data_IF_376662573402
#
_entry.id   IF_376662573402
#
_cell.length_a   1.000
_cell.length_b   1.000
_cell.length_c   1.000
_cell.angle_alpha   90.00
_cell.angle_beta   90.00
_cell.angle_gamma   90.00
#
_symmetry.space_group_name_H-M   'P 1'
#
loop_
_entity.id
_entity.type
_entity.pdbx_description
1 polymer ?
#
# COMPACT_ATOMS: atom_id res chain seq x y z
N UNK A 1 1.28 13.26 -5.40
CA UNK A 1 2.59 14.06 -5.77
C UNK A 1 3.23 13.03 -4.69
N UNK A 2 4.80 12.50 -5.22
CA UNK A 2 5.68 11.76 -4.39
C UNK A 2 6.94 12.79 -4.71
N UNK A 3 8.05 12.51 -4.15
CA UNK A 3 9.04 13.26 -4.03
C UNK A 3 10.05 12.61 -5.34
N UNK A 4 10.84 13.20 -6.21
CA UNK A 4 11.29 12.67 -7.34
C UNK A 4 12.77 12.47 -7.24
N UNK A 5 13.29 13.90 -6.15
CA UNK A 5 14.54 13.13 -5.67
C UNK A 5 14.92 12.82 -4.31
N UNK A 6 16.00 13.13 -3.49
CA UNK A 6 16.25 13.09 -1.89
C UNK A 6 16.08 14.45 -1.57
N UNK A 7 15.51 14.63 -0.33
CA UNK A 7 15.12 15.66 0.37
C UNK A 7 16.30 16.26 1.56
N UNK A 8 16.98 17.07 1.81
CA UNK A 8 17.78 17.01 3.18
C UNK A 8 19.22 17.27 2.94
N UNK A 9 19.71 16.88 4.31
CA UNK A 9 21.31 16.79 4.36
C UNK A 9 21.42 15.88 3.14
N UNK A 10 22.90 16.27 2.18
CA UNK A 10 23.66 16.34 1.39
C UNK A 10 23.10 15.65 0.24
N UNK A 11 21.51 15.89 -0.12
CA UNK A 11 20.72 15.70 -1.32
C UNK A 11 20.78 16.85 -1.97
N UNK A 12 20.73 16.26 -3.46
CA UNK A 12 20.40 17.04 -4.64
C UNK A 12 19.39 17.48 -4.87
N UNK A 13 19.14 19.02 -4.07
CA UNK A 13 18.02 19.59 -3.62
C UNK A 13 17.09 19.81 -4.84
N UNK A 14 16.21 19.31 -5.54
CA UNK A 14 14.30 19.87 -6.09
C UNK A 14 14.09 20.47 -5.61
N UNK A 15 13.56 22.40 -5.88
CA UNK A 15 12.36 23.00 -4.92
C UNK A 15 11.11 22.24 -4.87
N UNK A 16 10.58 22.18 -6.13
CA UNK A 16 9.22 21.10 -5.89
C UNK A 16 9.14 19.94 -4.64
N UNK A 17 10.01 19.10 -4.50
CA UNK A 17 10.41 18.19 -4.13
C UNK A 17 10.31 18.63 -2.02
N UNK A 18 10.95 19.76 -2.25
CA UNK A 18 11.30 20.40 -1.16
C UNK A 18 9.88 20.84 -0.22
N UNK A 19 8.75 21.54 -0.99
CA UNK A 19 7.79 22.00 -0.76
C UNK A 19 6.60 21.18 -0.63
N UNK A 20 6.88 19.75 -1.09
CA UNK A 20 5.77 18.52 -0.67
C UNK A 20 6.62 17.85 0.65
N UNK A 21 7.58 17.98 1.00
CA UNK A 21 8.63 17.41 2.56
C UNK A 21 7.91 18.48 3.37
N UNK A 22 7.87 19.67 3.43
CA UNK A 22 7.28 20.71 4.10
C UNK A 22 5.80 20.47 4.10
N UNK A 23 5.17 20.65 3.22
CA UNK A 23 3.89 20.16 3.26
C UNK A 23 3.61 18.68 4.44
N UNK A 24 4.31 17.72 4.37
CA UNK A 24 3.95 16.30 4.76
C UNK A 24 4.05 16.55 6.27
N UNK A 25 5.58 17.34 6.56
CA UNK A 25 6.13 17.70 7.98
C UNK A 25 5.12 18.85 9.28
N UNK A 26 3.87 19.63 8.44
CA UNK A 26 3.16 20.29 8.64
C UNK A 26 1.68 19.41 9.09
N UNK A 27 1.58 18.51 8.46
CA UNK A 27 0.62 17.77 8.43
C UNK A 27 0.84 16.78 9.36
N UNK A 28 2.16 16.23 10.01
CA UNK A 28 2.58 15.53 10.70
C UNK A 28 2.81 16.64 12.45
N UNK A 29 3.04 17.80 12.09
CA UNK A 29 3.15 18.67 13.22
C UNK A 29 1.77 19.17 13.65
N UNK A 30 0.53 19.02 13.04
CA UNK A 30 -0.88 19.43 13.62
C UNK A 30 -1.10 18.05 14.40
N UNK A 31 -0.72 16.63 13.75
CA UNK A 31 -1.29 15.32 14.26
C UNK A 31 -0.83 14.83 15.36
N UNK A 32 0.66 15.31 15.66
CA UNK A 32 1.48 14.41 16.52
C UNK A 32 1.92 15.31 17.29
N UNK A 33 1.24 15.68 18.81
CA UNK A 33 1.75 16.60 20.08
C UNK A 33 3.11 16.62 19.85
N UNK A 34 3.50 15.20 20.41
CA UNK A 34 5.21 15.30 20.69
C UNK A 34 5.86 15.57 19.85
N UNK A 35 5.55 15.47 18.67
CA UNK A 35 6.68 15.84 17.62
C UNK A 35 6.46 17.55 17.39
N UNK A 36 5.15 17.85 17.40
CA UNK A 36 5.10 19.27 17.51
C UNK A 36 5.52 20.17 18.71
N UNK A 37 5.60 19.36 20.22
CA UNK A 37 6.36 19.95 21.23
C UNK A 37 7.80 20.08 20.74
N UNK A 38 8.15 19.05 20.51
CA UNK A 38 10.12 18.68 20.37
C UNK A 38 9.99 19.85 19.07
N UNK A 39 9.73 20.12 17.97
CA UNK A 39 9.77 20.82 17.06
C UNK A 39 9.63 22.07 17.67
N UNK A 40 8.79 22.70 18.02
CA UNK A 40 8.51 23.74 18.95
C UNK A 40 9.80 24.19 19.73
N UNK A 41 10.55 22.93 20.81
CA UNK A 41 11.46 23.84 21.21
C UNK A 41 12.84 23.67 20.75
N UNK A 42 12.57 23.23 19.15
CA UNK A 42 14.37 22.54 18.00
C UNK A 42 14.16 24.04 17.14
N UNK A 43 13.11 24.61 17.61
CA UNK A 43 13.54 26.14 16.15
C UNK A 43 13.25 27.25 17.32
N UNK A 44 13.50 27.24 18.41
CA UNK A 44 13.22 28.94 19.30
C UNK A 44 14.19 29.81 18.73
N UNK A 45 15.23 29.52 17.85
CA UNK A 45 15.96 30.72 17.37
C UNK A 45 15.67 31.53 16.54
N UNK A 46 14.41 30.28 15.47
CA UNK A 46 14.41 30.85 13.98
C UNK A 46 12.60 31.53 13.73
N UNK A 47 11.85 31.41 14.92
CA UNK A 47 10.31 31.89 14.48
C UNK A 47 9.36 31.43 15.49
N UNK A 48 8.17 31.77 15.72
CA UNK A 48 7.50 32.13 16.31
C UNK A 48 6.46 30.21 16.44
N UNK A 49 6.34 29.74 17.58
CA UNK A 49 5.80 28.16 17.27
C UNK A 49 4.32 28.30 16.28
N UNK A 50 4.72 27.96 14.93
CA UNK A 50 3.95 27.47 13.85
C UNK A 50 4.54 26.64 12.97
N UNK A 51 3.75 26.05 11.72
CA UNK A 51 3.91 25.02 10.85
C UNK A 51 5.10 25.66 9.89
N UNK A 52 6.15 25.15 9.30
CA UNK A 52 7.19 25.39 8.22
C UNK A 52 5.94 26.32 6.88
N UNK A 53 6.53 27.11 6.85
CA UNK A 53 6.87 28.31 5.49
C UNK A 53 7.13 26.86 4.40
N UNK A 54 5.96 26.39 3.44
CA UNK A 54 6.28 26.25 2.40
C UNK A 54 7.07 26.66 1.48
N UNK A 55 8.08 27.30 1.32
CA UNK A 55 9.02 28.18 0.13
C UNK A 55 9.96 27.38 -0.17
N UNK A 56 9.94 26.04 -0.31
CA UNK A 56 10.77 25.33 -1.22
C UNK A 56 11.79 25.26 -0.77
N UNK A 57 12.14 25.62 0.57
CA UNK A 57 13.82 26.13 0.78
C UNK A 57 14.04 25.09 2.03
N UNK A 58 15.52 24.07 1.48
CA UNK A 58 16.05 22.99 2.23
C UNK A 58 16.83 23.82 2.95
N UNK A 59 16.39 24.87 4.12
CA UNK A 59 17.39 25.39 4.80
C UNK A 59 17.74 24.38 6.07
N UNK A 60 17.94 25.45 7.29
CA UNK A 60 18.15 24.90 8.23
C UNK A 60 17.03 24.91 9.14
N UNK A 61 15.87 25.43 9.17
CA UNK A 61 13.96 24.76 9.49
C UNK A 61 13.53 23.62 9.08
N UNK A 62 13.69 23.09 7.83
CA UNK A 62 13.53 22.16 7.36
C UNK A 62 14.27 20.67 7.58
N UNK A 63 15.75 21.27 7.74
CA UNK A 63 16.54 20.27 7.89
C UNK A 63 15.97 19.70 9.74
N UNK A 64 15.89 20.52 10.51
CA UNK A 64 15.90 20.95 11.58
C UNK A 64 14.49 19.73 12.15
N UNK A 65 13.65 20.00 11.16
CA UNK A 65 11.99 19.52 11.71
C UNK A 65 12.29 18.38 10.81
N UNK A 66 12.92 17.81 9.71
CA UNK A 66 13.33 16.67 9.40
C UNK A 66 13.75 15.87 10.35
N UNK A 67 14.85 16.07 11.15
CA UNK A 67 15.60 14.94 12.16
C UNK A 67 14.96 15.52 13.40
N UNK A 68 14.20 16.33 13.90
CA UNK A 68 13.10 16.07 14.33
C UNK A 68 11.87 15.12 14.53
N UNK A 69 11.16 14.96 13.59
CA UNK A 69 10.71 14.14 12.99
C UNK A 69 10.98 12.35 12.97
N UNK A 70 12.31 12.00 12.29
CA UNK A 70 12.77 11.14 12.63
C UNK A 70 13.24 10.83 14.03
N UNK A 71 13.68 11.55 14.82
CA UNK A 71 13.53 11.42 16.18
C UNK A 71 12.85 10.81 17.03
N UNK A 72 11.65 11.81 16.90
CA UNK A 72 10.06 11.32 17.43
C UNK A 72 9.05 10.50 16.97
N UNK A 73 9.11 10.43 15.39
CA UNK A 73 8.07 9.17 15.14
C UNK A 73 8.98 8.18 15.02
N UNK A 74 10.07 8.10 14.16
CA UNK A 74 10.83 6.50 13.85
C UNK A 74 11.68 6.19 15.14
N UNK A 75 11.54 6.96 16.24
CA UNK A 75 12.80 6.80 17.40
C UNK A 75 14.12 6.74 16.58
N UNK A 76 14.64 7.10 15.99
CA UNK A 76 15.69 6.97 15.07
C UNK A 76 16.71 7.84 16.30
N UNK A 77 17.79 6.97 17.21
CA UNK A 77 18.62 7.76 17.92
C UNK A 77 19.66 8.61 17.08
N UNK A 78 20.33 8.62 15.85
CA UNK A 78 21.09 9.13 15.23
C UNK A 78 19.98 9.92 13.84
N UNK A 79 19.47 10.44 14.04
CA UNK A 79 18.56 11.19 12.60
C UNK A 79 19.68 12.15 11.75
N UNK A 80 19.16 11.41 10.18
CA UNK A 80 20.68 12.13 9.56
C UNK A 80 19.77 13.10 8.72
N UNK A 81 18.73 14.18 9.00
CA UNK A 81 18.12 14.52 8.33
C UNK A 81 17.80 14.97 6.79
N UNK A 82 17.83 13.73 6.24
CA UNK A 82 17.58 13.25 4.73
C UNK A 82 16.21 12.43 4.56
N UNK A 83 15.68 12.67 3.42
CA UNK A 83 14.36 12.08 3.38
C UNK A 83 14.36 11.92 1.89
N UNK A 84 15.01 10.51 1.99
CA UNK A 84 14.82 9.40 0.71
C UNK A 84 14.00 9.27 -0.04
N UNK A 85 13.41 9.18 -1.50
CA UNK A 85 12.45 8.21 -2.32
C UNK A 85 12.16 7.35 -2.20
N UNK A 86 10.40 6.99 -1.33
CA UNK A 86 10.09 5.49 -0.85
C UNK A 86 11.11 5.36 0.20
N UNK A 87 11.94 6.18 0.93
CA UNK A 87 12.41 5.70 1.94
C UNK A 87 12.26 5.69 3.30
N UNK A 88 12.49 5.23 4.35
CA UNK A 88 11.43 5.31 5.65
C UNK A 88 11.01 6.25 6.04
N UNK A 89 11.88 7.46 5.94
CA UNK A 89 11.28 8.64 6.43
C UNK A 89 9.95 9.35 5.48
N UNK A 90 9.87 9.33 4.25
CA UNK A 90 9.60 9.77 3.55
C UNK A 90 7.87 8.38 3.81
N UNK A 91 8.26 7.41 3.69
CA UNK A 91 6.64 6.65 4.24
C UNK A 91 5.98 6.68 5.17
N UNK A 92 7.11 7.48 6.43
CA UNK A 92 6.41 7.86 7.48
C UNK A 92 6.21 9.33 7.68
N UNK A 93 6.18 10.26 6.69
CA UNK A 93 5.85 11.28 6.51
C UNK A 93 4.36 11.37 5.84
N UNK A 94 4.29 9.87 4.83
CA UNK A 94 2.80 9.35 4.37
C UNK A 94 1.96 8.63 5.48
N UNK A 95 2.33 8.68 6.77
CA UNK A 95 1.37 7.50 7.60
C UNK A 95 1.68 6.06 7.14
N UNK A 96 3.08 5.99 6.27
CA UNK A 96 3.35 4.07 5.80
C UNK A 96 4.59 3.62 6.43
N UNK A 97 4.75 4.31 7.82
CA UNK A 97 5.98 3.73 8.27
C UNK A 97 6.13 1.99 8.06
N UNK A 98 7.57 1.69 8.13
CA UNK A 98 8.09 0.04 7.50
C UNK A 98 8.55 -0.52 8.66
N UNK A 99 8.77 0.20 10.11
CA UNK A 99 9.05 -0.20 11.46
C UNK A 99 7.15 -0.63 11.76
N UNK A 100 6.76 -0.35 11.49
CA UNK A 100 5.26 -0.72 11.37
C UNK A 100 5.23 -2.03 10.51
N UNK A 101 5.27 -2.81 10.93
CA UNK A 101 4.21 -3.67 11.51
C UNK A 101 3.16 -3.32 11.07
N UNK A 102 2.38 -2.63 10.16
CA UNK A 102 1.47 -1.71 10.10
C UNK A 102 0.56 -1.89 8.56
N UNK A 103 1.26 -2.58 7.69
CA UNK A 103 0.08 -3.20 6.94
C UNK A 103 -0.49 -3.80 7.37
N UNK A 104 0.15 -4.75 8.00
CA UNK A 104 -0.20 -6.15 9.46
C UNK A 104 0.11 -4.92 10.92
N UNK A 105 -0.56 -4.87 11.31
CA UNK A 105 -0.56 -5.06 12.65
C UNK A 105 0.43 -5.40 13.63
N UNK A 106 0.96 -5.41 14.59
CA UNK A 106 2.60 -6.44 14.88
C UNK A 106 1.17 -7.90 15.40
N UNK A 107 0.42 -7.33 15.69
CA UNK A 107 -1.04 -8.79 15.99
C UNK A 107 -1.81 -9.53 14.34
N UNK A 108 -1.10 -8.96 13.36
CA UNK A 108 -1.87 -9.10 12.26
C UNK A 108 -3.07 -8.22 11.80
N UNK A 109 -3.19 -6.87 12.39
CA UNK A 109 -4.56 -6.37 11.68
C UNK A 109 -4.17 -4.59 10.71
N UNK A 110 -5.20 -4.96 9.60
CA UNK A 110 -5.48 -4.29 8.20
C UNK A 110 -6.51 -3.19 9.49
N UNK A 111 -6.27 -1.80 9.28
CA UNK A 111 -7.28 -0.54 8.94
C UNK A 111 -8.91 -1.80 8.16
N UNK A 112 -9.45 -2.59 8.79
CA UNK A 112 -11.09 -2.75 8.28
C UNK A 112 -11.75 -2.06 8.35
N UNK A 113 -13.00 -1.75 7.43
CA UNK A 113 -14.09 -1.14 7.24
C UNK A 113 -15.02 -2.01 6.65
N UNK A 114 -16.38 -2.00 7.31
CA UNK A 114 -17.49 -2.27 6.96
C UNK A 114 -18.35 -1.39 6.28
N UNK A 115 -18.57 -2.06 4.52
CA UNK A 115 -19.70 -1.49 3.77
C UNK A 115 -20.94 -0.99 4.87
N UNK A 116 -21.85 -1.93 5.47
CA UNK A 116 -22.52 -1.58 6.37
C UNK A 116 -22.37 -0.23 7.45
N UNK A 117 -21.47 0.12 7.34
CA UNK A 117 -21.54 1.56 8.12
C UNK A 117 -21.70 2.52 7.65
N UNK A 118 -22.08 2.85 6.33
CA UNK A 118 -22.22 4.14 5.58
C UNK A 118 -23.80 3.59 4.80
N UNK A 119 -24.83 3.44 5.69
CA UNK A 119 -25.91 3.69 4.74
C UNK A 119 -26.45 4.95 4.03
N UNK A 120 -26.27 5.87 4.58
CA UNK A 120 -26.65 6.83 4.11
C UNK A 120 -25.48 7.60 3.17
N UNK A 121 -24.69 7.46 2.66
CA UNK A 121 -23.64 8.35 2.20
C UNK A 121 -23.94 7.49 0.45
N UNK A 122 -24.07 8.46 -0.76
CA UNK A 122 -24.15 7.91 -1.45
C UNK A 122 -22.75 7.59 -2.32
N UNK A 123 -22.74 6.66 -3.01
CA UNK A 123 -22.09 6.32 -3.79
C UNK A 123 -21.37 6.66 -5.05
N UNK A 124 -20.16 7.10 -5.67
CA UNK A 124 -19.94 7.82 -6.68
C UNK A 124 -21.01 9.13 -7.36
N UNK A 125 -21.42 8.64 -8.60
CA UNK A 125 -22.39 9.55 -8.95
C UNK A 125 -23.83 9.23 -8.68
N UNK A 126 -23.91 8.29 -8.11
CA UNK A 126 -25.00 7.82 -8.08
C UNK A 126 -26.38 8.62 -7.26
N UNK A 127 -27.40 9.05 -7.58
CA UNK A 127 -28.26 9.40 -6.60
C UNK A 127 -29.32 8.16 -5.74
N UNK A 128 -28.71 7.03 -6.17
CA UNK A 128 -29.96 6.12 -5.37
C UNK A 128 -29.22 5.17 -4.91
N UNK A 129 -27.83 4.60 -4.77
CA UNK A 129 -27.27 4.04 -4.26
C UNK A 129 -25.97 4.13 -3.47
N UNK A 130 -26.16 3.32 -1.92
CA UNK A 130 -25.05 4.12 -1.19
C UNK A 130 -23.86 2.95 -0.56
N UNK A 131 -22.70 3.38 -0.10
CA UNK A 131 -21.90 2.52 -0.15
C UNK A 131 -22.06 1.44 0.42
N UNK A 132 -23.27 1.64 1.44
CA UNK A 132 -23.60 0.25 2.32
C UNK A 132 -24.36 -0.80 0.83
N UNK A 133 -25.21 -0.04 0.18
CA UNK A 133 -25.90 -1.03 -1.03
C UNK A 133 -24.70 -1.96 -2.24
N UNK A 134 -23.59 -1.12 -2.19
CA UNK A 134 -22.82 -1.80 -3.94
C UNK A 134 -21.26 -1.28 -3.17
N UNK A 135 -20.70 -0.88 -2.32
CA UNK A 135 -19.81 0.10 -2.15
C UNK A 135 -18.44 -1.08 -1.81
N UNK A 136 -18.78 -2.11 -1.93
CA UNK A 136 -17.99 -3.57 -1.95
C UNK A 136 -16.58 -3.43 -2.09
N UNK A 137 -16.63 -2.68 -3.76
CA UNK A 137 -15.10 -2.22 -4.43
C UNK A 137 -14.25 -1.11 -3.62
N UNK A 138 -15.03 -0.28 -3.40
CA UNK A 138 -14.68 1.35 -3.09
C UNK A 138 -14.06 0.82 -1.48
N UNK A 139 -14.74 0.11 0.01
CA UNK A 139 -14.55 -0.04 0.87
C UNK A 139 -12.99 -0.85 0.65
N UNK A 140 -13.13 -2.01 -0.42
CA UNK A 140 -11.59 -2.30 -0.37
C UNK A 140 -10.71 -2.12 -0.78
N UNK A 141 -10.63 -0.70 -1.74
CA UNK A 141 -9.66 -0.13 -2.24
C UNK A 141 -9.36 1.07 -1.44
N UNK A 142 -10.21 1.54 -0.63
CA UNK A 142 -9.99 2.23 0.71
C UNK A 142 -8.81 1.21 2.04
N UNK A 143 -9.12 0.17 2.23
CA UNK A 143 -8.77 -0.67 3.07
C UNK A 143 -7.30 -0.52 2.39
N UNK A 144 -6.79 -0.93 1.04
CA UNK A 144 -5.97 -1.09 0.59
C UNK A 144 -5.18 0.05 0.67
N UNK A 145 -5.78 1.50 0.16
CA UNK A 145 -5.02 2.86 0.31
C UNK A 145 -4.62 3.46 1.54
N UNK A 146 -5.19 2.80 2.68
CA UNK A 146 -4.59 2.77 3.81
C UNK A 146 -3.43 2.14 4.63
N UNK A 147 -2.68 1.65 3.70
CA UNK A 147 -1.56 0.27 3.61
C UNK A 147 -0.71 0.75 2.59
N UNK A 148 -1.02 0.71 1.56
CA UNK A 148 -0.20 1.21 0.46
C UNK A 148 -0.46 2.53 -0.33
N UNK A 149 -1.53 3.25 -0.25
CA UNK A 149 -1.97 4.36 -1.01
C UNK A 149 -0.91 5.67 -0.39
N UNK A 150 -1.42 6.37 -1.79
CA UNK A 150 0.13 8.02 -1.56
C UNK A 150 -1.06 8.75 -2.02
N UNK A 151 -0.97 9.84 -0.88
CA UNK A 151 -2.02 11.08 -1.49
C UNK A 151 -1.65 12.01 -3.03
N UNK A 152 -2.63 12.48 -3.73
CA UNK A 152 -2.58 13.07 -4.86
C UNK A 152 -2.86 14.51 -5.06
N UNK A 153 -3.37 14.92 -6.25
CA UNK A 153 -3.99 16.10 -6.43
C UNK A 153 -5.39 16.13 -6.56
N UNK A 154 -6.07 14.66 -6.22
CA UNK A 154 -8.03 14.76 -5.61
C UNK A 154 -7.91 14.71 -4.19
N UNK A 155 -6.67 14.17 -3.46
CA UNK A 155 -6.58 14.05 -1.82
C UNK A 155 -6.85 15.73 -1.37
N UNK A 156 -7.83 15.40 0.11
CA UNK A 156 -6.96 17.09 0.85
C UNK A 156 -5.99 17.02 1.12
N UNK A 157 -5.60 18.48 1.33
CA UNK A 157 -3.69 18.75 1.49
C UNK A 157 -3.68 17.57 2.64
N UNK A 158 -4.23 17.49 3.72
CA UNK A 158 -4.32 17.46 5.45
C UNK A 158 -4.55 15.31 5.60
N UNK A 159 -4.82 15.02 4.75
CA UNK A 159 -4.99 14.20 4.83
C UNK A 159 -3.75 13.06 4.43
N UNK A 160 -4.03 12.04 5.03
CA UNK A 160 -3.16 10.71 5.35
C UNK A 160 -3.69 9.67 4.77
N UNK A 161 -2.60 8.67 3.92
CA UNK A 161 -3.54 7.02 3.69
C UNK A 161 -4.29 6.70 5.38
N UNK A 162 -3.52 6.39 5.96
CA UNK A 162 -4.06 6.03 7.09
C UNK A 162 -5.18 6.34 7.56
N UNK A 163 -5.43 7.97 7.18
CA UNK A 163 -6.47 8.35 8.06
C UNK A 163 -8.12 8.30 7.26
N UNK A 164 -7.80 7.68 5.54
CA UNK A 164 -8.90 7.81 4.93
C UNK A 164 -10.01 7.24 5.53
N UNK A 165 -11.18 7.03 5.16
CA UNK A 165 -12.37 6.36 5.25
C UNK A 165 -13.50 6.31 3.87
N UNK A 166 -13.97 5.13 3.77
CA UNK A 166 -14.43 5.05 2.76
C UNK A 166 -15.60 6.42 2.47
N UNK A 167 -15.83 7.12 2.96
CA UNK A 167 -16.53 8.41 2.74
C UNK A 167 -15.54 9.41 2.06
N UNK A 168 -14.59 9.50 2.92
CA UNK A 168 -13.34 10.28 2.04
C UNK A 168 -12.94 9.95 0.77
N UNK A 169 -12.68 8.25 0.93
CA UNK A 169 -12.34 7.85 -0.59
C UNK A 169 -12.92 7.63 -1.63
N UNK A 170 -14.28 7.84 -1.29
CA UNK A 170 -15.58 8.21 -2.19
C UNK A 170 -15.45 9.73 -2.75
N UNK A 171 -15.50 10.53 -2.10
CA UNK A 171 -14.98 11.71 -2.46
C UNK A 171 -13.50 12.18 -3.45
N UNK A 172 -12.73 11.47 -3.25
CA UNK A 172 -11.62 11.58 -4.00
C UNK A 172 -11.83 11.03 -5.48
N UNK A 173 -12.36 9.73 -5.54
CA UNK A 173 -12.76 9.12 -6.66
C UNK A 173 -13.55 10.17 -7.76
N UNK A 174 -14.52 10.51 -6.66
CA UNK A 174 -15.77 11.43 -7.76
C UNK A 174 -14.75 12.14 -8.38
N UNK A 175 -13.90 13.22 -7.78
CA UNK A 175 -12.79 14.31 -8.27
C UNK A 175 -11.89 13.39 -8.91
N UNK A 176 -11.70 12.50 -9.05
CA UNK A 176 -10.64 11.83 -9.81
C UNK A 176 -11.25 11.30 -11.18
N UNK A 177 -12.46 11.12 -11.52
CA UNK A 177 -13.58 10.43 -12.56
C UNK A 177 -13.72 9.26 -12.54
N UNK A 178 -13.31 8.63 -10.94
CA UNK A 178 -13.20 6.98 -11.47
C UNK A 178 -14.41 6.35 -11.35
N UNK A 179 -15.92 6.76 -11.44
CA UNK A 179 -16.77 6.73 -11.36
C UNK A 179 -17.86 6.78 -13.16
N UNK A 180 -18.28 5.45 -13.41
CA UNK A 180 -19.29 5.99 -14.27
C UNK A 180 -20.54 7.00 -14.32
N UNK A 181 -20.60 7.93 -15.57
CA UNK A 181 -21.48 9.04 -15.42
C UNK A 181 -22.80 8.43 -14.80
N UNK A 182 -23.43 9.42 -13.81
CA UNK A 182 -24.54 8.44 -12.73
C UNK A 182 -24.67 7.42 -12.36
N UNK A 183 -23.62 6.86 -12.10
CA UNK A 183 -23.32 5.47 -11.46
C UNK A 183 -22.36 5.61 -10.26
N UNK A 184 -22.61 4.18 -9.26
CA UNK A 184 -21.71 3.68 -8.12
C UNK A 184 -21.18 3.29 -8.81
N UNK A 185 -20.69 2.60 -10.19
CA UNK A 185 -19.78 1.58 -11.04
C UNK A 185 -18.99 2.33 -11.29
N UNK A 186 -17.65 1.54 -10.35
CA UNK A 186 -16.02 1.82 -10.12
C UNK A 186 -15.64 1.63 -11.58
N UNK A 187 -14.61 1.93 -12.30
CA UNK A 187 -13.42 1.70 -12.98
C UNK A 187 -12.52 1.27 -12.33
N UNK A 188 -12.02 0.08 -11.88
CA UNK A 188 -11.14 -0.60 -10.60
C UNK A 188 -9.72 0.43 -10.56
N UNK A 189 -9.28 0.38 -11.80
CA UNK A 189 -7.70 0.50 -12.49
C UNK A 189 -7.60 2.32 -11.85
N UNK A 190 -8.73 2.64 -12.51
CA UNK A 190 -8.85 4.67 -12.59
C UNK A 190 -8.94 4.81 -10.50
N UNK A 191 -10.08 4.09 -9.99
CA UNK A 191 -10.46 4.10 -8.58
C UNK A 191 -8.46 3.67 -7.89
N UNK A 192 -8.02 2.89 -8.02
CA UNK A 192 -6.67 2.22 -7.67
C UNK A 192 -5.74 3.74 -7.87
N UNK A 193 -5.68 4.40 -9.06
CA UNK A 193 -4.71 5.10 -9.17
C UNK A 193 -5.03 6.44 -8.42
N UNK A 194 -6.46 7.08 -8.72
CA UNK A 194 -7.16 7.72 -7.69
C UNK A 194 -6.90 7.94 -6.40
N UNK A 195 -6.83 6.87 -5.73
CA UNK A 195 -6.24 6.37 -4.45
C UNK A 195 -4.03 6.62 -4.43
N UNK A 196 -3.50 6.58 -5.34
CA UNK A 196 -2.27 6.40 -5.50
C UNK A 196 -1.66 5.10 -5.29
N UNK A 197 -2.38 4.47 -5.60
CA UNK A 197 -1.41 2.93 -5.78
C UNK A 197 -2.20 2.57 -7.35
N UNK A 198 -0.80 1.67 -7.87
CA UNK A 198 -0.45 0.87 -8.98
C UNK A 198 -1.21 -0.19 -9.37
N UNK A 199 -2.19 -0.42 -9.86
CA UNK A 199 -3.42 -1.93 -10.45
C UNK A 199 -3.32 -2.84 -11.52
N UNK A 200 -2.56 -4.23 -11.22
CA UNK A 200 -2.44 -4.66 -11.97
C UNK A 200 -3.56 -5.91 -12.21
N UNK A 201 -4.03 -6.14 -13.38
CA UNK A 201 -5.34 -6.92 -13.38
C UNK A 201 -4.92 -8.47 -13.89
N UNK A 202 -5.35 -9.43 -12.84
CA UNK A 202 -5.29 -10.75 -13.30
C UNK A 202 -6.57 -11.51 -13.55
N UNK A 203 -7.04 -12.80 -14.53
CA UNK A 203 -8.33 -13.34 -14.71
C UNK A 203 -9.20 -13.14 -15.41
N UNK A 204 -8.96 -11.74 -16.19
CA UNK A 204 -9.81 -11.61 -17.29
C UNK A 204 -10.53 -12.45 -18.04
N UNK A 205 -11.57 -12.63 -17.96
CA UNK A 205 -11.97 -13.97 -18.82
C UNK A 205 -12.19 -15.16 -17.92
N UNK A 206 -12.07 -14.98 -16.38
CA UNK A 206 -12.13 -16.04 -15.95
C UNK A 206 -11.24 -17.30 -15.64
N UNK A 207 -10.03 -17.22 -16.62
CA UNK A 207 -8.92 -18.25 -16.50
C UNK A 207 -7.76 -17.72 -15.63
N UNK A 208 -7.98 -17.88 -14.61
CA UNK A 208 -6.80 -18.02 -13.83
C UNK A 208 -6.16 -19.30 -13.64
N UNK A 209 -4.92 -18.59 -13.94
CA UNK A 209 -3.68 -19.91 -13.93
C UNK A 209 -2.86 -20.02 -12.41
N UNK A 210 -1.87 -20.87 -12.40
CA UNK A 210 -1.02 -21.46 -10.88
C UNK A 210 -0.56 -20.10 -11.14
N UNK A 211 0.09 -19.78 -12.48
CA UNK A 211 1.24 -18.89 -12.65
C UNK A 211 0.87 -17.73 -11.81
N UNK A 212 -0.91 -16.99 -12.48
CA UNK A 212 -1.13 -16.18 -11.30
C UNK A 212 -1.27 -15.95 -10.07
N UNK A 213 -1.94 -17.36 -9.47
CA UNK A 213 -1.80 -17.10 -7.50
C UNK A 213 -0.37 -17.31 -7.48
N UNK A 214 0.85 -17.68 -8.32
CA UNK A 214 2.18 -17.17 -7.71
C UNK A 214 2.40 -15.49 -7.67
N UNK A 215 1.79 -14.99 -9.16
CA UNK A 215 2.05 -13.47 -8.77
C UNK A 215 1.57 -12.76 -7.29
N UNK A 216 0.16 -13.43 -7.43
CA UNK A 216 -0.59 -12.89 -6.14
C UNK A 216 -0.04 -13.46 -4.83
N UNK A 217 0.78 -14.19 -4.72
CA UNK A 217 1.26 -14.93 -3.53
C UNK A 217 2.66 -14.13 -3.09
N UNK A 218 3.76 -14.21 -4.60
CA UNK A 218 4.96 -12.81 -4.08
C UNK A 218 4.57 -11.68 -4.28
N UNK A 219 3.62 -10.78 -4.60
CA UNK A 219 2.93 -9.73 -4.07
C UNK A 219 2.54 -9.52 -3.12
N UNK A 220 1.91 -10.65 -2.00
CA UNK A 220 1.83 -10.35 -0.49
C UNK A 220 2.57 -10.52 0.18
N UNK A 221 3.67 -11.44 -0.36
CA UNK A 221 4.95 -11.62 0.26
C UNK A 221 5.69 -10.49 0.12
N UNK A 222 5.82 -9.31 -0.18
CA UNK A 222 6.36 -8.02 -0.80
C UNK A 222 5.20 -7.11 0.43
N UNK A 223 4.08 -7.53 1.38
CA UNK A 223 3.65 -7.33 1.88
C UNK A 223 2.37 -6.01 1.06
N UNK A 224 2.30 -6.09 0.16
CA UNK A 224 1.25 -5.60 -0.96
C UNK A 224 -0.27 -6.51 -0.97
N UNK A 225 -1.37 -5.55 -0.67
CA UNK A 225 -2.44 -6.06 -0.68
C UNK A 225 -3.24 -6.71 -2.38
N UNK A 226 -3.88 -7.39 -2.36
CA UNK A 226 -4.70 -7.65 -3.19
C UNK A 226 -6.37 -7.98 -3.52
N UNK A 227 -6.61 -6.60 -4.23
CA UNK A 227 -8.32 -6.83 -4.43
C UNK A 227 -8.72 -7.73 -5.07
N UNK A 228 -9.87 -8.60 -4.26
CA UNK A 228 -10.15 -10.01 -5.38
C UNK A 228 -11.58 -9.56 -5.43
N UNK A 229 -12.10 -10.06 -6.92
CA UNK A 229 -13.42 -9.97 -7.56
C UNK A 229 -13.94 -11.48 -6.88
N UNK A 230 -15.07 -12.08 -6.01
CA UNK A 230 -15.14 -13.28 -5.51
C UNK A 230 -16.68 -13.92 -6.20
N UNK A 231 -17.34 -14.58 -6.68
CA UNK A 231 -18.44 -15.20 -7.43
C UNK A 231 -19.12 -15.96 -5.95
N UNK A 232 -20.18 -15.71 -5.58
CA UNK A 232 -21.02 -16.41 -4.72
C UNK A 232 -22.45 -16.84 -5.24
N UNK A 233 -22.97 -15.91 -6.48
CA UNK A 233 -24.39 -16.07 -7.01
C UNK A 233 -24.24 -17.21 -8.38
N UNK A 234 -22.94 -17.46 -8.70
CA UNK A 234 -23.06 -18.38 -10.04
C UNK A 234 -22.69 -17.39 -11.06
N UNK A 235 -22.17 -16.27 -11.16
CA UNK A 235 -22.22 -15.03 -12.12
C UNK A 235 -20.42 -15.35 -12.88
N UNK A 236 -20.30 -15.27 -14.10
CA UNK A 236 -18.90 -15.07 -14.94
C UNK A 236 -18.22 -14.31 -14.88
N UNK A 237 -19.58 -13.03 -13.73
CA UNK A 237 -18.55 -11.47 -13.95
C UNK A 237 -17.88 -11.25 -12.50
N UNK A 238 -18.45 -12.10 -11.29
CA UNK A 238 -18.08 -12.23 -9.82
C UNK A 238 -19.52 -11.42 -9.32
N UNK A 239 -19.79 -11.02 -7.99
CA UNK A 239 -20.94 -10.15 -7.58
C UNK A 239 -20.04 -9.29 -5.92
N UNK A 240 -18.55 -9.59 -5.93
CA UNK A 240 -18.40 -8.67 -4.37
C UNK A 240 -16.86 -8.81 -4.36
N UNK A 241 -16.42 -7.52 -4.25
CA UNK A 241 -14.96 -7.59 -4.19
C UNK A 241 -14.40 -7.64 -2.46
N UNK A 242 -13.59 -8.15 -2.19
CA UNK A 242 -12.59 -8.33 -0.76
C UNK A 242 -11.00 -8.21 -1.00
N UNK A 243 -10.70 -7.70 -0.12
CA UNK A 243 -9.38 -7.53 0.20
C UNK A 243 -8.54 -8.53 0.98
N UNK A 244 -7.90 -9.70 0.08
CA UNK A 244 -6.54 -10.18 0.08
C UNK A 244 -5.48 -9.71 0.83
N UNK A 245 -4.88 -10.07 2.04
CA UNK A 245 -3.95 -9.12 2.82
C UNK A 245 -2.54 -10.14 3.06
N UNK A 246 -2.91 -11.27 3.39
CA UNK A 246 -1.98 -12.19 3.84
C UNK A 246 -1.70 -13.74 3.36
N UNK A 247 -0.62 -14.30 2.96
CA UNK A 247 -0.90 -15.22 2.79
C UNK A 247 -0.33 -16.19 3.90
N UNK A 248 -0.42 -17.26 4.17
CA UNK A 248 -0.52 -17.78 5.41
C UNK A 248 0.44 -18.75 5.31
N UNK A 249 1.25 -19.64 6.43
CA UNK A 249 2.16 -20.49 6.47
C UNK A 249 1.25 -22.01 6.34
N UNK A 250 -0.01 -22.19 6.79
CA UNK A 250 -0.97 -23.47 6.57
C UNK A 250 -1.25 -23.62 4.71
N UNK A 251 -1.03 -22.79 4.05
CA UNK A 251 -1.00 -22.57 2.38
C UNK A 251 -2.48 -21.61 1.87
N UNK A 252 -3.20 -20.96 3.07
CA UNK A 252 -3.88 -20.52 2.91
C UNK A 252 -3.59 -18.95 2.67
N UNK A 253 -4.84 -18.13 2.74
CA UNK A 253 -4.60 -16.63 2.28
C UNK A 253 -5.79 -15.94 3.09
N UNK A 254 -4.99 -14.83 4.19
CA UNK A 254 -6.14 -14.46 4.56
C UNK A 254 -7.09 -13.08 4.14
N UNK A 255 -8.54 -13.14 4.28
CA UNK A 255 -8.62 -11.61 3.36
C UNK A 255 -9.93 -11.04 4.06
N UNK A 256 -10.28 -9.57 4.10
CA UNK A 256 -10.86 -8.81 4.48
C UNK A 256 -12.37 -8.83 3.67
N UNK A 257 -13.53 -8.62 4.66
CA UNK A 257 -14.65 -8.81 3.93
C UNK A 257 -15.59 -7.38 3.74
N UNK A 258 -15.58 -6.35 3.36
CA UNK A 258 -16.00 -5.19 3.34
C UNK A 258 -17.67 -5.41 3.71
N UNK A 259 -18.58 -6.61 3.52
CA UNK A 259 -19.34 -7.19 4.40
C UNK A 259 -19.66 -7.39 5.48
N UNK A 260 -19.15 -6.37 6.64
CA UNK A 260 -18.41 -6.73 7.79
C UNK A 260 -17.74 -6.11 8.71
N UNK A 261 -16.51 -6.19 7.54
CA UNK A 261 -14.95 -5.57 8.10
C UNK A 261 -14.23 -6.93 9.12
N UNK A 262 -14.62 -8.00 8.64
CA UNK A 262 -14.07 -8.91 9.08
C UNK A 262 -12.99 -9.71 8.40
N UNK A 263 -12.30 -10.58 9.35
CA UNK A 263 -11.27 -11.34 8.46
C UNK A 263 -11.65 -12.80 7.88
N UNK A 264 -11.59 -12.95 7.05
CA UNK A 264 -12.29 -14.63 6.41
C UNK A 264 -10.66 -15.27 5.75
N UNK A 265 -10.46 -16.47 5.69
CA UNK A 265 -9.38 -17.05 4.72
C UNK A 265 -10.01 -18.13 3.72
N UNK A 266 -9.23 -18.22 2.70
CA UNK A 266 -9.44 -19.02 1.53
C UNK A 266 -8.13 -19.97 1.17
N UNK A 267 -8.85 -20.63 0.68
CA UNK A 267 -8.07 -21.79 0.37
C UNK A 267 -8.08 -22.11 -1.25
N UNK A 268 -6.92 -22.85 -1.42
CA UNK A 268 -6.50 -23.48 -2.90
C UNK A 268 -7.22 -24.33 -3.33
N UNK A 269 -7.77 -25.42 -2.50
CA UNK A 269 -8.38 -26.61 -3.17
C UNK A 269 -9.83 -26.19 -3.08
N UNK A 270 -10.31 -26.70 -4.09
CA UNK A 270 -12.01 -27.17 -3.84
C UNK A 270 -12.92 -27.63 -3.05
N UNK A 271 -12.17 -28.69 -2.50
CA UNK A 271 -13.05 -29.70 -1.89
C UNK A 271 -13.46 -29.61 -1.32
N UNK A 272 -13.52 -28.49 0.18
CA UNK A 272 -14.06 -27.62 1.07
C UNK A 272 -15.12 -26.64 0.35
N UNK A 273 -15.60 -26.56 -0.53
CA UNK A 273 -15.92 -25.16 -1.18
C UNK A 273 -17.44 -25.76 -1.62
N UNK A 274 -18.51 -25.72 -0.62
CA UNK A 274 -20.40 -26.08 -0.47
C UNK A 274 -20.13 -26.03 -1.98
N UNK A 275 -19.93 -25.05 -2.57
CA UNK A 275 -20.98 -25.00 -3.69
C UNK A 275 -19.89 -25.61 -5.15
N UNK A 276 -18.80 -26.36 -4.96
CA UNK A 276 -17.65 -26.96 -5.85
C UNK A 276 -17.39 -28.33 -5.93
N UNK A 277 -18.22 -28.82 -3.96
CA UNK A 277 -19.00 -30.31 -3.83
C UNK A 277 -20.03 -30.97 -5.30
N UNK A 278 -20.46 -30.40 -6.25
CA UNK A 278 -21.11 -30.72 -6.90
C UNK A 278 -20.97 -30.88 -8.74
N UNK A 279 -20.60 -32.05 -9.26
CA UNK A 279 -20.04 -32.54 -10.75
C UNK A 279 -19.98 -31.00 -11.79
N UNK A 280 -19.52 -30.14 -11.26
CA UNK A 280 -19.09 -29.18 -12.66
C UNK A 280 -17.65 -28.83 -12.39
N UNK A 281 -16.65 -29.80 -12.03
CA UNK A 281 -15.07 -29.37 -12.08
C UNK A 281 -14.79 -28.27 -13.15
N UNK A 282 -15.62 -28.32 -14.50
CA UNK A 282 -15.59 -27.28 -15.88
C UNK A 282 -15.97 -26.05 -15.35
N UNK A 283 -16.85 -25.72 -14.34
CA UNK A 283 -17.21 -24.79 -14.63
C UNK A 283 -16.43 -23.68 -13.31
N UNK A 284 -15.08 -23.13 -14.36
CA UNK A 284 -14.27 -22.17 -13.98
C UNK A 284 -13.10 -22.77 -13.02
N UNK A 285 -12.04 -22.57 -13.28
CA UNK A 285 -10.72 -22.77 -12.54
C UNK A 285 -10.49 -21.72 -11.96
N UNK A 286 -11.66 -21.58 -10.60
CA UNK A 286 -10.95 -20.19 -9.48
C UNK A 286 -10.03 -21.16 -8.38
N UNK A 287 -8.89 -20.09 -8.55
CA UNK A 287 -7.57 -19.99 -7.85
C UNK A 287 -7.74 -20.42 -6.19
N UNK A 288 -9.05 -19.40 -5.40
CA UNK A 288 -9.36 -18.83 -4.05
C UNK A 288 -10.75 -19.43 -4.18
N UNK A 289 -10.76 -19.97 -2.81
CA UNK A 289 -12.24 -20.58 -2.29
C UNK A 289 -12.06 -20.23 -0.56
N UNK A 290 -13.71 -19.76 -0.56
CA UNK A 290 -14.06 -19.87 0.79
C UNK A 290 -14.19 -21.55 1.49
N UNK A 291 -14.67 -21.56 2.72
CA UNK A 291 -14.47 -22.61 2.89
C UNK A 291 -15.18 -23.10 4.31
N UNK A 292 -16.41 -23.70 4.68
CA UNK A 292 -16.66 -23.64 6.45
C UNK A 292 -16.00 -23.38 7.59
N UNK A 293 -16.22 -22.30 8.39
CA UNK A 293 -15.47 -22.48 9.76
C UNK A 293 -14.83 -21.46 9.87
N UNK A 294 -14.88 -19.89 8.95
CA UNK A 294 -13.77 -19.27 8.52
C UNK A 294 -14.28 -18.13 8.08
N UNK A 295 -15.65 -17.92 8.35
CA UNK A 295 -16.37 -16.84 7.72
C UNK A 295 -15.97 -15.80 9.20
N UNK A 296 -16.33 -14.79 9.31
CA UNK A 296 -16.45 -13.61 9.94
C UNK A 296 -17.35 -13.74 11.04
N UNK A 297 -16.96 -14.22 12.29
CA UNK A 297 -18.39 -14.56 13.40
C UNK A 297 -19.09 -12.89 13.35
N UNK A 298 -19.02 -11.91 13.13
CA UNK A 298 -19.55 -10.90 13.65
C UNK A 298 -20.56 -10.11 12.44
N UNK A 299 -20.62 -11.06 11.78
CA UNK A 299 -21.51 -11.08 10.53
C UNK A 299 -23.09 -11.69 10.81
N UNK A 300 -24.45 -11.94 10.11
CA UNK A 300 -25.10 -12.98 9.98
C UNK A 300 -25.17 -13.92 9.26
N UNK A 301 -25.63 -15.69 9.20
CA UNK A 301 -25.83 -16.23 9.08
C UNK A 301 -25.63 -17.05 7.31
N UNK A 302 -27.01 -15.53 7.18
CA UNK A 302 -26.44 -15.10 5.78
C UNK A 302 -25.62 -14.84 4.67
N UNK A 303 -24.98 -14.32 5.47
CA UNK A 303 -23.12 -13.57 4.90
C UNK A 303 -22.38 -14.29 5.32
N UNK A 304 -21.99 -15.03 6.26
CA UNK A 304 -21.28 -16.71 6.71
C UNK A 304 -21.26 -17.69 5.84
N UNK A 305 -22.82 -18.01 4.85
CA UNK A 305 -22.94 -18.76 4.10
C UNK A 305 -22.45 -18.58 2.87
N UNK A 306 -22.46 -17.05 2.61
CA UNK A 306 -21.89 -16.71 1.46
C UNK A 306 -20.70 -16.44 1.14
N UNK A 307 -19.94 -16.45 1.77
CA UNK A 307 -18.42 -16.32 2.46
C UNK A 307 -17.91 -18.01 2.01
N UNK A 308 -18.76 -19.15 2.28
CA UNK A 308 -18.28 -20.36 2.44
C UNK A 308 -18.60 -20.50 0.45
N UNK A 309 -19.47 -19.69 -0.05
CA UNK A 309 -19.72 -20.11 -1.50
C UNK A 309 -18.54 -19.27 -2.15
N UNK A 310 -17.58 -17.93 -1.94
CA UNK A 310 -16.94 -17.42 -2.54
C UNK A 310 -16.15 -17.99 -3.53
N UNK A 311 -16.02 -17.84 -4.79
CA UNK A 311 -14.78 -18.34 -5.73
C UNK A 311 -14.14 -16.90 -6.11
N UNK A 312 -12.78 -16.91 -5.66
CA UNK A 312 -12.44 -15.49 -6.60
C UNK A 312 -11.72 -16.02 -8.24
N UNK A 313 -12.62 -14.84 -9.14
CA UNK A 313 -12.54 -14.98 -10.55
C UNK A 313 -11.66 -13.92 -11.36
N UNK A 314 -11.58 -13.01 -10.54
CA UNK A 314 -10.42 -12.47 -11.04
C UNK A 314 -9.58 -11.54 -9.84
N UNK A 315 -8.73 -10.88 -9.69
CA UNK A 315 -7.81 -9.87 -8.75
C UNK A 315 -7.09 -8.83 -9.56
N UNK A 316 -6.83 -7.65 -8.57
CA UNK A 316 -5.64 -7.06 -8.68
C UNK A 316 -4.58 -7.03 -7.65
N UNK A 317 -3.34 -6.87 -8.33
CA UNK A 317 -2.29 -6.95 -7.28
C UNK A 317 -2.61 -5.15 -7.15
N UNK A 318 -2.40 -4.62 -5.78
CA UNK A 318 -1.90 -3.12 -5.61
C UNK A 318 -0.80 -3.00 -5.28
N UNK A 319 -0.15 -1.85 -6.06
CA UNK A 319 1.73 -2.01 -5.82
C UNK A 319 1.45 0.11 -5.07
N UNK A 320 2.10 0.10 -4.20
CA UNK A 320 2.60 1.47 -4.56
C UNK A 320 2.70 2.34 -5.65
N UNK A 321 2.40 3.38 -5.61
CA UNK A 321 3.19 3.95 -7.10
C UNK A 321 4.74 4.19 -6.65
N UNK A 322 5.51 3.62 -7.34
CA UNK A 322 6.86 3.47 -7.56
C UNK A 322 7.23 4.93 -7.40
N UNK A 323 8.06 5.82 -7.19
CA UNK A 323 8.22 7.26 -7.16
C UNK A 323 9.31 6.32 -8.72
N UNK A 324 9.25 7.69 -9.69
CA UNK A 324 9.82 7.32 -10.84
C UNK A 324 11.34 7.59 -10.97
N UNK A 325 11.81 7.76 -10.12
CA UNK A 325 13.13 7.71 -9.86
C UNK A 325 13.56 6.08 -9.63
N UNK A 326 13.53 5.38 -11.13
CA UNK A 326 14.77 4.57 -11.16
C UNK A 326 15.93 5.40 -10.88
N UNK A 327 17.08 4.39 -9.93
CA UNK A 327 18.32 5.25 -9.88
C UNK A 327 18.43 4.82 -11.08
N UNK A 328 19.37 5.51 -11.91
CA UNK A 328 20.45 5.56 -13.07
C UNK A 328 21.28 4.29 -12.40
N UNK A 329 21.38 3.02 -13.78
CA UNK A 329 21.59 2.12 -13.24
C UNK A 329 23.29 3.05 -13.16
N UNK A 330 24.01 2.65 -11.37
CA UNK A 330 25.13 2.97 -10.91
C UNK A 330 26.51 2.75 -12.29
N UNK A 331 26.40 3.55 -13.18
CA UNK A 331 28.08 3.22 -14.07
C UNK A 331 28.69 3.01 -13.11
N UNK A 332 29.69 2.09 -12.82
CA UNK A 332 30.41 1.69 -12.49
C UNK A 332 31.42 2.03 -13.72
N UNK A 333 32.27 3.25 -14.06
CA UNK A 333 33.25 3.38 -14.80
C UNK A 333 34.58 2.73 -14.26
N UNK A 334 34.52 1.30 -14.42
CA UNK A 334 36.02 0.67 -13.90
C UNK A 334 37.07 1.21 -15.38
N UNK A 335 37.45 2.19 -14.86
CA UNK A 335 38.67 3.04 -15.21
C UNK A 335 39.66 1.67 -15.30
N UNK A 336 39.84 1.22 -16.59
CA UNK A 336 40.55 -0.21 -17.19
C UNK A 336 42.29 0.40 -16.93
N UNK A 337 42.46 1.73 -16.82
CA UNK A 337 43.49 2.56 -16.60
C UNK A 337 44.61 2.47 -15.60
N UNK A 338 45.17 1.14 -15.44
CA UNK A 338 46.29 0.23 -14.35
C UNK A 338 46.93 -0.16 -15.50
N UNK A 339 48.17 0.66 -16.49
CA UNK A 339 49.22 -0.03 -16.65
C UNK A 339 50.46 -0.86 -16.07
N UNK A 340 49.96 -1.57 -15.88
CA UNK A 340 51.06 -2.51 -14.57
C UNK A 340 52.24 -2.59 -15.81
N UNK A 341 53.13 -1.14 -15.27
CA UNK A 341 54.53 -1.26 -15.90
C UNK A 341 55.27 -2.39 -14.72
N UNK A 342 55.73 -3.98 -15.49
CA UNK A 342 56.50 -4.89 -14.68
C UNK A 342 57.88 -4.21 -15.19
N UNK A 343 58.44 -3.42 -13.93
CA UNK A 343 59.79 -3.30 -14.31
C UNK A 343 60.14 -4.27 -13.37
N UNK A 344 61.33 -4.82 -13.76
CA UNK A 344 62.03 -6.60 -12.83
C UNK A 344 62.65 -5.65 -12.07
N UNK A 345 62.36 -6.58 -10.74
CA UNK A 345 63.46 -6.53 -10.28
C UNK A 345 62.72 -8.37 -9.04
N UNK A 346 63.51 -9.19 -9.30
CA UNK A 346 64.29 -9.96 -8.65
C UNK A 346 64.20 -10.66 -7.14
N UNK A 347 64.01 -11.31 -7.30
CA UNK A 347 64.37 -12.62 -6.25
C UNK A 347 63.07 -12.91 -5.01
N UNK A 348 62.78 -14.02 -4.79
CA UNK A 348 62.30 -14.53 -3.36
C UNK A 348 61.19 -15.72 -3.49
N UNK A 349 61.63 -16.85 -3.10
CA UNK A 349 60.36 -17.56 -2.67
C UNK A 349 59.28 -17.12 -2.24
N UNK A 350 57.85 -17.82 -2.24
CA UNK A 350 57.18 -18.57 -1.11
C UNK A 350 56.03 -18.81 -1.62
N UNK A 351 55.93 -19.97 -1.49
CA UNK A 351 54.17 -20.77 -2.21
C UNK A 351 54.03 -21.30 -0.86
N UNK A 352 52.70 -20.60 -0.33
CA UNK A 352 51.37 -21.70 0.62
C UNK A 352 50.42 -21.39 0.10
N UNK A 353 49.73 -22.63 -0.17
CA UNK A 353 48.54 -22.59 -0.73
C UNK A 353 47.96 -23.66 0.65
N UNK A 354 47.36 -22.48 1.25
CA UNK A 354 46.36 -23.51 2.20
C UNK A 354 44.51 -23.47 2.15
N UNK A 355 44.05 -24.70 1.37
CA UNK A 355 42.91 -24.97 1.74
C UNK A 355 42.11 -24.87 2.92
N UNK A 356 40.81 -24.05 2.54
CA UNK A 356 40.11 -24.30 3.94
C UNK A 356 38.44 -25.08 3.32
N UNK A 357 38.41 -25.88 4.65
CA UNK A 357 36.92 -26.66 4.23
C UNK A 357 35.31 -25.83 4.82
#
# INVERSE_FOLDING_TARGET
MGIQTAVGVGATIKGPDVGIIQKKINIQYNKNSAFKAALDNSIKIYAPRRPLKVDNDCGNATITAIKTFQRIALKWHNPDGRVDVGGKTWRALNGNVEDAKHIVKKDGTYTSFSQFNYPKHTIGNSSSYTIYSIGCTLTSLTMAATAVGSSNEHWPEDLLPKDLTPVKANDILKKAGAFAKNSGEMVVKDGAAALGMVYEEYGRNNNLTKQDLLSLKTHLGKGYPVIAHVDYKKSATGDHWILIVRANADGTVSAIDPSGGGEIKLKTTPNENTRYQGDRAKEKSGVLFGYTGNQYKGVGPKTQSRQQKYIVVRFGLLSPVKSLYTPAPLQISMNRDCDLHYSNLGFGDFCLVSSWH
#
